data_IF_921316725997
#
_entry.id   IF_921316725997
#
_cell.length_a   1.000
_cell.length_b   1.000
_cell.length_c   1.000
_cell.angle_alpha   90.00
_cell.angle_beta   90.00
_cell.angle_gamma   90.00
#
_symmetry.space_group_name_H-M   'P 1'
#
loop_
_entity.id
_entity.type
_entity.pdbx_description
1 polymer ?
#
# COMPACT_ATOMS: atom_id res chain seq x y z
N UNK A 1 32.73 -13.88 -18.20
CA UNK A 1 31.23 -14.54 -17.63
C UNK A 1 30.90 -13.96 -16.01
N UNK A 2 30.36 -12.54 -16.03
CA UNK A 2 30.17 -12.00 -15.15
C UNK A 2 28.60 -12.97 -14.49
N UNK A 3 29.53 -13.23 -12.89
CA UNK A 3 28.23 -13.76 -12.39
C UNK A 3 27.27 -12.57 -11.75
N UNK A 4 25.84 -12.83 -12.54
CA UNK A 4 25.06 -11.98 -12.50
C UNK A 4 24.89 -12.46 -10.84
N UNK A 5 24.32 -11.77 -9.71
CA UNK A 5 24.09 -12.50 -8.46
C UNK A 5 23.01 -12.59 -8.72
N UNK A 6 22.03 -13.72 -8.44
CA UNK A 6 21.00 -14.35 -8.09
C UNK A 6 20.22 -13.38 -6.77
N UNK A 7 20.05 -12.20 -7.12
CA UNK A 7 18.99 -11.65 -5.92
C UNK A 7 18.36 -12.41 -5.40
N UNK A 8 18.54 -13.66 -4.19
CA UNK A 8 17.69 -14.60 -3.82
C UNK A 8 16.18 -14.24 -3.84
N UNK A 9 15.52 -14.54 -4.72
CA UNK A 9 13.78 -14.13 -5.01
C UNK A 9 13.46 -14.45 -3.57
N UNK A 10 12.79 -13.74 -2.68
CA UNK A 10 12.54 -13.49 -1.27
C UNK A 10 11.48 -14.39 -1.19
N UNK A 11 11.05 -15.33 -0.03
CA UNK A 11 10.76 -16.62 -0.28
C UNK A 11 9.14 -15.50 0.14
N UNK A 12 7.99 -16.31 -1.11
CA UNK A 12 6.71 -15.62 -0.81
C UNK A 12 6.32 -16.20 0.99
N UNK A 13 5.72 -15.25 1.27
CA UNK A 13 4.96 -15.46 3.03
C UNK A 13 3.79 -14.62 3.51
N UNK A 14 3.16 -15.00 4.24
CA UNK A 14 1.83 -14.09 4.57
C UNK A 14 2.32 -13.33 5.17
N UNK A 15 1.50 -12.10 4.50
CA UNK A 15 1.88 -10.89 4.90
C UNK A 15 1.97 -10.41 6.61
N UNK A 16 0.48 -11.17 6.86
CA UNK A 16 -0.52 -10.75 8.47
C UNK A 16 1.02 -10.26 9.58
N UNK A 17 1.82 -11.52 9.91
CA UNK A 17 2.91 -11.09 10.47
C UNK A 17 3.86 -9.89 10.84
N UNK A 18 3.67 -9.65 9.01
CA UNK A 18 4.98 -7.99 8.85
C UNK A 18 3.97 -6.39 9.12
N UNK A 19 2.63 -7.13 9.04
CA UNK A 19 1.53 -5.61 9.18
C UNK A 19 1.29 -5.77 11.16
N UNK A 20 0.98 -6.89 11.67
CA UNK A 20 1.18 -7.01 12.77
C UNK A 20 2.38 -6.46 13.66
N UNK A 21 3.60 -6.76 13.29
CA UNK A 21 5.29 -6.47 13.87
C UNK A 21 4.88 -5.07 14.02
N UNK A 22 4.28 -4.39 12.67
CA UNK A 22 4.33 -2.79 12.64
C UNK A 22 3.50 -2.26 14.01
N UNK A 23 2.50 -3.11 14.36
CA UNK A 23 1.30 -2.08 15.29
C UNK A 23 0.19 -1.83 14.33
N UNK A 24 -0.27 -2.14 13.25
CA UNK A 24 -1.06 -1.51 12.30
C UNK A 24 -2.16 -2.63 12.58
N UNK A 25 -3.70 -1.66 13.00
CA UNK A 25 -4.70 -2.40 12.61
C UNK A 25 -5.46 -1.80 11.83
N UNK A 26 -6.47 -2.73 11.64
CA UNK A 26 -7.90 -2.57 10.25
C UNK A 26 -9.00 -2.41 11.42
N UNK A 27 -9.60 -1.32 11.25
CA UNK A 27 -10.87 -1.23 11.79
C UNK A 27 -12.10 -1.86 10.49
N UNK A 28 -12.55 -3.08 10.76
CA UNK A 28 -13.57 -3.73 9.83
C UNK A 28 -14.86 -3.99 11.11
N UNK A 29 -15.89 -3.19 10.41
CA UNK A 29 -17.22 -3.91 11.21
C UNK A 29 -18.23 -5.02 10.91
N UNK A 30 -18.59 -5.88 12.40
CA UNK A 30 -19.12 -6.40 12.18
C UNK A 30 -19.75 -7.26 11.22
N UNK A 31 -20.58 -6.68 10.32
CA UNK A 31 -21.30 -7.15 9.07
C UNK A 31 -20.43 -6.58 7.74
N UNK A 32 -18.74 -6.54 8.07
CA UNK A 32 -18.64 -5.86 7.15
C UNK A 32 -17.10 -6.94 6.29
N UNK A 33 -17.00 -7.33 5.01
CA UNK A 33 -16.43 -8.62 4.42
C UNK A 33 -15.04 -7.69 3.88
N UNK A 34 -14.10 -8.09 4.44
CA UNK A 34 -12.77 -7.51 3.46
C UNK A 34 -12.38 -8.51 2.55
N UNK A 35 -13.30 -8.33 1.42
CA UNK A 35 -12.68 -8.76 0.11
C UNK A 35 -11.48 -9.14 -0.98
N UNK A 36 -10.80 -7.56 -0.63
CA UNK A 36 -9.34 -8.02 -1.29
C UNK A 36 -8.47 -6.57 -0.71
N UNK A 37 -7.64 -6.73 -1.07
CA UNK A 37 -6.61 -6.11 -0.41
C UNK A 37 -5.15 -5.60 -1.17
N UNK A 38 -4.63 -3.99 -1.46
CA UNK A 38 -3.31 -4.07 -1.73
C UNK A 38 -2.80 -3.89 -0.35
N UNK A 39 -1.22 -4.26 -0.38
CA UNK A 39 -0.54 -3.80 0.71
C UNK A 39 0.72 -2.98 0.13
N UNK A 40 0.90 -1.84 0.60
CA UNK A 40 2.44 -1.20 0.13
C UNK A 40 3.40 -1.08 1.08
N UNK A 41 4.68 -1.68 1.44
CA UNK A 41 5.40 -2.00 1.92
C UNK A 41 6.56 -1.41 1.99
N UNK A 42 7.35 -0.66 2.64
CA UNK A 42 8.08 0.38 2.67
C UNK A 42 9.10 -0.79 3.23
N UNK A 43 9.92 -1.24 2.68
CA UNK A 43 11.61 -2.25 2.77
C UNK A 43 12.65 -1.68 3.02
N UNK A 44 13.65 -1.88 3.86
CA UNK A 44 14.83 -1.58 3.98
C UNK A 44 15.64 -2.74 4.39
N UNK A 45 16.64 -2.47 2.96
CA UNK A 45 17.53 -3.43 2.02
C UNK A 45 18.79 -3.21 2.83
N UNK A 46 19.35 -4.25 2.49
CA UNK A 46 20.37 -4.64 3.68
C UNK A 46 21.93 -3.33 3.94
N UNK A 47 21.76 -2.85 2.82
CA UNK A 47 22.71 -1.61 2.52
C UNK A 47 22.27 -0.37 2.90
N UNK A 48 20.90 -0.14 3.83
CA UNK A 48 20.25 0.63 4.09
C UNK A 48 19.35 1.44 2.97
N UNK A 49 19.34 1.03 2.09
CA UNK A 49 18.58 1.73 0.80
C UNK A 49 16.91 1.35 1.53
N UNK A 50 15.94 2.16 0.50
CA UNK A 50 14.67 1.74 1.14
C UNK A 50 14.12 1.36 -0.37
N UNK A 51 13.45 0.27 -0.48
CA UNK A 51 12.59 -0.13 -1.88
C UNK A 51 11.20 -0.15 -1.27
N UNK A 52 10.15 -0.13 -2.53
CA UNK A 52 8.41 0.04 -2.10
C UNK A 52 8.46 -1.42 -2.57
N UNK A 53 7.47 -2.37 -2.01
CA UNK A 53 7.39 -3.48 -2.29
C UNK A 53 5.70 -3.19 -2.49
N UNK A 54 5.10 -4.13 -3.48
CA UNK A 54 3.67 -4.11 -3.28
C UNK A 54 2.93 -5.22 -3.91
N UNK A 55 1.76 -5.62 -3.23
CA UNK A 55 1.71 -7.28 -2.94
C UNK A 55 0.14 -6.76 -2.62
N UNK A 56 -0.89 -7.89 -3.46
CA UNK A 56 -2.03 -7.87 -3.49
C UNK A 56 -3.18 -8.78 -3.99
N UNK A 57 -4.61 -9.02 -3.26
CA UNK A 57 -5.33 -10.26 -3.64
C UNK A 57 -5.27 -10.58 -4.71
N UNK A 58 -4.96 -12.47 -5.30
CA UNK A 58 -5.23 -12.50 -6.48
C UNK A 58 -6.96 -12.19 -7.12
N UNK A 59 -7.17 -11.82 -6.77
CA UNK A 59 -8.86 -11.65 -7.21
C UNK A 59 -9.07 -10.08 -7.55
N UNK A 60 -8.22 -8.91 -7.48
CA UNK A 60 -7.85 -7.99 -7.60
C UNK A 60 -7.23 -7.97 -9.23
N UNK A 61 -8.33 -7.30 -9.86
CA UNK A 61 -8.00 -7.20 -11.56
C UNK A 61 -6.54 -6.02 -12.00
N UNK A 62 -6.64 -5.68 -12.71
CA UNK A 62 -5.81 -4.32 -12.85
C UNK A 62 -6.44 -3.06 -12.54
N UNK A 63 -8.17 -3.28 -13.25
CA UNK A 63 -8.85 -1.88 -12.65
C UNK A 63 -8.96 -1.42 -11.67
N UNK A 64 -9.17 -2.51 -10.93
CA UNK A 64 -10.14 -2.57 -9.67
C UNK A 64 -8.37 -2.03 -8.58
N UNK A 65 -7.57 -2.51 -8.72
CA UNK A 65 -6.29 -2.00 -8.56
C UNK A 65 -5.85 -0.53 -8.81
N UNK A 66 -5.90 -0.37 -10.07
CA UNK A 66 -5.24 1.04 -9.95
C UNK A 66 -7.05 1.95 -9.67
N UNK A 67 -7.87 1.66 -9.22
CA UNK A 67 -8.96 2.51 -8.53
C UNK A 67 -8.79 2.67 -7.72
N UNK A 68 -8.11 1.22 -6.86
CA UNK A 68 -8.14 1.23 -5.36
C UNK A 68 -6.73 2.93 -4.81
N UNK A 69 -5.46 2.24 -5.54
CA UNK A 69 -4.43 3.56 -5.51
C UNK A 69 -4.72 4.34 -5.52
N UNK A 70 -5.64 5.21 -6.71
CA UNK A 70 -5.73 6.39 -7.44
C UNK A 70 -6.75 7.23 -5.74
N UNK A 71 -8.00 6.38 -5.55
CA UNK A 71 -9.20 7.01 -4.47
C UNK A 71 -7.20 7.09 -3.36
N UNK A 72 -7.07 5.94 -2.76
CA UNK A 72 -5.65 5.97 -1.70
C UNK A 72 -5.32 7.41 -1.38
N UNK A 73 -4.95 7.61 -3.00
CA UNK A 73 -3.53 9.07 -3.37
C UNK A 73 -4.22 9.98 -3.11
N UNK A 74 -5.90 10.02 -3.29
CA UNK A 74 -6.59 11.15 -2.76
C UNK A 74 -6.99 11.39 -1.74
N UNK A 75 -7.46 10.38 -0.94
CA UNK A 75 -7.15 10.36 0.21
C UNK A 75 -6.18 11.14 1.64
N UNK A 76 -5.14 10.91 0.96
CA UNK A 76 -4.39 10.81 1.76
C UNK A 76 -3.61 12.48 1.50
N UNK A 77 -3.60 13.00 -0.08
CA UNK A 77 -3.62 14.11 -0.13
C UNK A 77 -4.66 15.16 0.44
N UNK A 78 -5.69 14.83 1.38
CA UNK A 78 -6.52 15.86 1.54
C UNK A 78 -7.39 16.45 0.72
N UNK A 79 -8.62 16.65 1.08
CA UNK A 79 -9.34 18.22 0.39
C UNK A 79 -8.41 19.24 -0.56
N UNK A 80 -7.74 19.21 -1.75
CA UNK A 80 -7.47 20.50 -2.13
C UNK A 80 -8.32 21.74 -0.99
N UNK A 81 -7.16 22.37 -0.12
CA UNK A 81 -7.66 23.72 0.29
C UNK A 81 -8.33 24.56 -1.19
N UNK A 82 -9.65 24.58 -0.91
CA UNK A 82 -10.36 25.73 -1.40
C UNK A 82 -10.15 27.15 -0.86
N UNK A 83 -9.14 27.85 -1.63
CA UNK A 83 -9.16 29.13 -0.64
C UNK A 83 -10.71 29.69 -1.18
N UNK A 84 -11.28 29.79 0.55
CA UNK A 84 -12.15 30.55 0.22
C UNK A 84 -12.32 32.52 0.05
N UNK A 85 -12.18 32.51 -1.05
CA UNK A 85 -12.49 33.84 -1.82
C UNK A 85 -13.35 34.55 -0.25
N UNK A 86 -12.86 35.34 0.18
CA UNK A 86 -13.27 36.25 1.40
C UNK A 86 -14.90 37.14 0.44
N UNK A 87 -16.18 36.45 1.12
CA UNK A 87 -16.91 37.07 0.91
C UNK A 87 -17.49 38.85 1.13
N UNK A 88 -16.37 39.69 0.20
CA UNK A 88 -16.97 41.22 0.33
C UNK A 88 -18.39 41.50 0.67
N UNK A 89 -19.03 41.61 1.42
CA UNK A 89 -19.77 42.39 1.96
C UNK A 89 -19.65 43.85 1.89
#
# INVERSE_FOLDING_TARGET
MSEWGEDAAAEARPIGDLIDGLGIEAHVGDDELVAGAIVLLKVVEVDGSTRLSVSHSDGLGWIERSGMLRIAEQAESGPARHEQVPDEG
#
